data_IF_012341492178
#
_entry.id   IF_012341492178
#
_cell.length_a   1.000
_cell.length_b   1.000
_cell.length_c   1.000
_cell.angle_alpha   90.00
_cell.angle_beta   90.00
_cell.angle_gamma   90.00
#
_symmetry.space_group_name_H-M   'P 1'
#
loop_
_entity.id
_entity.type
_entity.pdbx_description
1 polymer ?
#
# COMPACT_ATOMS: atom_id res chain seq x y z
N UNK A 1 -29.28 12.98 -70.91
CA UNK A 1 -29.72 14.47 -70.77
C UNK A 1 -29.52 15.32 -69.71
N UNK A 2 -28.84 15.91 -69.70
CA UNK A 2 -28.83 16.25 -67.81
C UNK A 2 -29.84 17.47 -68.55
N UNK A 3 -30.01 18.56 -67.65
CA UNK A 3 -29.47 19.80 -66.97
C UNK A 3 -29.15 19.92 -65.87
N UNK A 4 -27.84 21.26 -66.23
CA UNK A 4 -27.61 21.59 -64.55
C UNK A 4 -28.11 22.96 -64.34
N UNK A 5 -28.00 23.75 -63.84
CA UNK A 5 -27.44 25.22 -62.97
C UNK A 5 -27.29 26.00 -61.56
N UNK A 6 -26.23 26.36 -61.64
CA UNK A 6 -25.27 27.28 -60.03
C UNK A 6 -26.60 27.31 -59.09
N UNK A 7 -26.29 28.12 -57.91
CA UNK A 7 -24.73 28.28 -57.49
C UNK A 7 -25.20 29.93 -56.36
N UNK A 8 -24.39 30.13 -55.60
CA UNK A 8 -22.95 30.17 -55.23
C UNK A 8 -22.39 30.93 -54.21
N UNK A 9 -21.50 30.43 -53.95
CA UNK A 9 -20.39 31.35 -53.12
C UNK A 9 -20.65 32.46 -51.45
N UNK A 10 -19.48 32.75 -50.57
CA UNK A 10 -19.23 32.78 -49.42
C UNK A 10 -18.81 31.67 -48.67
N UNK A 11 -17.43 31.72 -48.20
CA UNK A 11 -16.43 32.77 -47.44
C UNK A 11 -16.44 32.80 -45.82
N UNK A 12 -15.26 32.74 -45.59
CA UNK A 12 -14.70 32.42 -43.78
C UNK A 12 -14.53 33.60 -43.57
N UNK A 13 -14.81 34.12 -41.98
CA UNK A 13 -13.40 34.07 -40.97
C UNK A 13 -13.93 33.23 -39.50
N UNK A 14 -12.97 33.39 -38.66
CA UNK A 14 -11.89 33.91 -38.04
C UNK A 14 -10.55 33.08 -37.15
N UNK A 15 -10.34 33.45 -36.23
CA UNK A 15 -9.31 32.62 -35.47
C UNK A 15 -9.89 32.71 -33.83
N UNK A 16 -8.58 32.05 -33.10
CA UNK A 16 -9.14 31.94 -32.11
C UNK A 16 -9.39 30.62 -30.80
N UNK A 17 -9.43 29.77 -29.84
CA UNK A 17 -8.12 30.10 -29.25
C UNK A 17 -7.60 28.92 -28.51
N UNK A 18 -5.97 28.89 -28.01
CA UNK A 18 -5.98 27.72 -27.74
C UNK A 18 -5.49 28.31 -25.89
N UNK A 19 -6.04 27.51 -25.23
CA UNK A 19 -5.62 27.81 -23.57
C UNK A 19 -4.63 27.24 -23.53
N UNK A 20 -3.16 28.25 -22.72
CA UNK A 20 -2.36 27.59 -22.35
C UNK A 20 -2.44 26.74 -20.63
N UNK A 21 -0.97 26.29 -20.87
CA UNK A 21 -0.70 25.26 -19.75
C UNK A 21 -0.65 26.39 -18.64
N UNK A 22 -1.14 25.71 -17.55
CA UNK A 22 -1.08 26.84 -15.88
C UNK A 22 0.19 26.00 -15.21
N UNK A 23 0.94 26.42 -15.64
CA UNK A 23 2.08 25.75 -13.86
C UNK A 23 1.80 26.19 -12.90
N UNK A 24 0.93 25.50 -12.04
CA UNK A 24 1.00 25.56 -10.68
C UNK A 24 2.09 25.47 -9.89
N UNK A 25 3.15 26.44 -9.57
CA UNK A 25 4.11 26.03 -8.73
C UNK A 25 3.43 25.59 -7.01
N UNK A 26 4.03 24.51 -6.74
CA UNK A 26 3.74 23.89 -5.40
C UNK A 26 4.49 24.85 -3.95
N UNK A 27 3.42 25.68 -3.76
CA UNK A 27 4.12 25.85 -1.66
C UNK A 27 3.47 25.15 -1.34
N UNK A 28 4.68 24.16 -0.48
CA UNK A 28 4.70 23.78 0.27
C UNK A 28 4.93 23.95 2.33
N UNK A 29 3.81 25.11 2.21
CA UNK A 29 3.45 25.40 3.62
C UNK A 29 3.48 23.97 4.43
N UNK A 30 4.16 23.58 4.89
CA UNK A 30 4.03 22.75 6.08
C UNK A 30 3.80 23.52 7.57
N UNK A 31 2.87 23.38 7.92
CA UNK A 31 2.99 23.55 9.26
C UNK A 31 1.08 23.31 10.25
N UNK A 32 1.09 22.03 10.76
CA UNK A 32 0.24 22.46 11.74
C UNK A 32 0.93 21.20 12.56
N UNK A 33 1.72 21.99 13.13
CA UNK A 33 2.26 21.08 14.95
C UNK A 33 1.38 20.28 15.79
N UNK A 34 1.90 19.24 16.28
CA UNK A 34 1.30 18.55 17.44
C UNK A 34 1.66 19.34 19.07
N UNK A 35 0.90 19.01 19.98
CA UNK A 35 0.81 19.59 21.08
C UNK A 35 1.86 19.01 22.18
N UNK A 36 2.71 19.96 22.99
CA UNK A 36 3.32 20.16 24.00
C UNK A 36 3.58 21.17 24.61
N UNK A 37 4.39 21.03 26.05
CA UNK A 37 3.88 21.84 27.50
C UNK A 37 4.32 23.18 27.66
N UNK A 38 3.86 23.86 28.71
CA UNK A 38 4.58 24.91 28.64
C UNK A 38 5.60 25.76 29.25
N UNK A 39 6.49 26.57 29.24
CA UNK A 39 7.67 27.56 30.36
C UNK A 39 7.39 28.88 29.51
N UNK A 40 7.54 29.92 29.83
CA UNK A 40 7.10 31.52 29.38
C UNK A 40 8.85 31.69 29.16
N UNK A 41 8.97 32.63 28.18
CA UNK A 41 9.49 34.17 28.37
C UNK A 41 10.11 35.01 26.94
N UNK A 42 9.84 36.05 26.53
CA UNK A 42 10.33 36.68 25.27
C UNK A 42 9.57 38.01 24.44
N UNK A 43 9.02 38.41 25.17
CA UNK A 43 8.49 39.95 24.63
C UNK A 43 8.66 40.31 22.69
N UNK A 44 6.98 40.40 22.39
CA UNK A 44 7.02 41.11 20.45
C UNK A 44 5.94 41.67 20.66
N UNK A 45 5.57 42.62 21.44
CA UNK A 45 4.51 43.45 20.35
C UNK A 45 3.49 43.37 20.08
N UNK A 46 2.76 44.23 20.82
CA UNK A 46 0.85 44.41 20.44
C UNK A 46 0.84 44.81 19.31
N UNK A 47 -0.41 43.71 18.84
CA UNK A 47 -1.94 45.06 18.07
C UNK A 47 -3.04 44.10 18.17
N UNK A 48 -4.05 44.80 18.50
CA UNK A 48 -5.58 44.27 18.84
C UNK A 48 -5.87 42.86 18.64
N UNK A 49 -7.04 42.67 19.40
CA UNK A 49 -7.54 41.11 19.07
C UNK A 49 -9.13 41.47 18.36
N UNK A 50 -9.23 41.11 16.91
CA UNK A 50 -10.61 40.95 16.54
C UNK A 50 -11.13 39.42 16.56
N UNK A 51 -11.44 39.29 17.61
CA UNK A 51 -12.16 37.82 17.72
C UNK A 51 -12.82 37.10 15.67
N UNK A 52 -12.14 36.38 15.95
CA UNK A 52 -12.40 35.50 14.29
C UNK A 52 -13.60 34.73 14.82
N UNK A 53 -15.10 35.12 15.02
CA UNK A 53 -16.26 34.40 15.05
C UNK A 53 -16.12 33.97 13.92
N UNK A 54 -16.13 32.36 14.47
CA UNK A 54 -16.06 30.72 12.96
C UNK A 54 -17.30 31.04 12.41
N UNK A 55 -16.85 31.18 11.24
CA UNK A 55 -17.61 31.52 10.17
C UNK A 55 -18.86 30.21 9.89
N UNK A 56 -19.93 30.93 10.10
CA UNK A 56 -20.71 29.81 9.90
C UNK A 56 -20.86 28.55 8.94
N UNK A 57 -20.18 28.99 7.92
CA UNK A 57 -20.01 27.89 6.89
C UNK A 57 -19.21 26.60 7.09
N UNK A 58 -18.03 27.03 8.38
CA UNK A 58 -17.26 25.37 8.22
C UNK A 58 -18.12 24.29 8.69
N UNK A 59 -18.95 24.29 9.54
CA UNK A 59 -19.82 23.35 10.10
C UNK A 59 -20.22 22.79 8.66
N UNK A 60 -20.97 23.53 7.74
CA UNK A 60 -21.12 23.25 6.27
C UNK A 60 -21.06 22.82 5.43
N UNK A 61 -19.43 22.72 5.44
CA UNK A 61 -18.45 22.38 4.57
C UNK A 61 -17.77 20.81 4.87
N UNK A 62 -18.04 20.74 6.51
CA UNK A 62 -17.67 19.21 6.77
C UNK A 62 -18.97 17.93 6.96
N UNK A 63 -20.29 18.78 7.53
CA UNK A 63 -21.72 18.09 7.23
C UNK A 63 -21.44 17.38 5.25
N UNK A 64 -21.30 18.05 4.59
CA UNK A 64 -21.12 17.83 3.48
C UNK A 64 -19.74 17.37 2.50
N UNK A 65 -18.79 16.60 3.62
CA UNK A 65 -17.36 16.41 3.13
C UNK A 65 -17.42 14.95 2.68
N UNK A 66 -16.55 14.47 1.63
CA UNK A 66 -16.72 13.15 1.28
C UNK A 66 -16.49 12.20 2.15
N UNK A 67 -15.33 12.47 3.42
CA UNK A 67 -15.38 11.77 4.03
C UNK A 67 -16.14 11.15 4.95
N UNK A 68 -16.88 12.49 5.09
CA UNK A 68 -18.37 11.91 5.84
C UNK A 68 -19.39 10.85 5.13
N UNK A 69 -19.38 11.30 4.23
CA UNK A 69 -20.03 10.48 3.27
C UNK A 69 -19.73 9.36 2.94
N UNK A 70 -18.59 9.34 2.81
CA UNK A 70 -17.89 7.79 2.54
C UNK A 70 -18.32 7.11 3.62
N UNK A 71 -18.07 7.50 4.93
CA UNK A 71 -18.38 6.80 6.74
C UNK A 71 -19.86 6.04 6.54
N UNK A 72 -20.99 6.97 5.81
CA UNK A 72 -22.48 6.67 6.22
C UNK A 72 -22.32 5.74 4.92
N UNK A 73 -21.69 5.96 4.07
CA UNK A 73 -21.95 4.89 2.69
C UNK A 73 -21.38 3.87 3.23
N UNK A 74 -20.42 3.34 3.81
CA UNK A 74 -19.68 2.40 4.38
C UNK A 74 -20.58 1.96 5.21
N UNK A 75 -21.63 2.27 6.21
CA UNK A 75 -22.72 1.84 6.93
C UNK A 75 -23.96 1.73 6.65
N UNK A 76 -23.86 1.95 5.29
CA UNK A 76 -25.31 1.96 4.35
C UNK A 76 -25.07 0.23 3.80
N UNK A 77 -23.52 -0.43 3.39
CA UNK A 77 -22.89 -1.15 2.67
C UNK A 77 -23.30 -2.44 3.80
N UNK A 78 -22.99 -2.10 5.06
CA UNK A 78 -22.94 -3.30 6.45
C UNK A 78 -24.01 -3.55 6.83
N UNK A 79 -24.92 -2.88 6.53
CA UNK A 79 -26.26 -2.95 6.90
C UNK A 79 -27.34 -3.65 5.96
N UNK A 80 -26.40 -4.04 4.99
CA UNK A 80 -27.33 -4.58 4.02
C UNK A 80 -27.26 -5.97 3.85
N UNK A 81 -28.25 -6.81 4.17
CA UNK A 81 -28.92 -8.49 4.45
C UNK A 81 -27.79 -8.72 3.20
N UNK A 82 -28.13 -8.65 2.29
CA UNK A 82 -27.49 -9.61 1.04
C UNK A 82 -26.04 -8.82 0.56
N UNK A 83 -25.54 -7.90 1.26
CA UNK A 83 -24.36 -6.60 0.65
C UNK A 83 -24.58 -5.97 -0.59
N UNK A 84 -25.96 -6.13 -1.07
CA UNK A 84 -26.30 -5.26 -2.11
C UNK A 84 -26.50 -4.01 -1.90
N UNK A 85 -26.15 -2.68 -2.69
CA UNK A 85 -26.76 -1.61 -2.33
C UNK A 85 -26.79 -1.23 -3.77
N UNK A 86 -28.30 -0.59 -3.78
CA UNK A 86 -28.44 0.61 -5.11
C UNK A 86 -28.17 2.18 -4.85
N UNK A 87 -27.29 2.60 -5.98
CA UNK A 87 -26.24 3.55 -6.17
C UNK A 87 -28.11 4.95 -6.11
N UNK A 88 -28.85 5.02 -6.62
CA UNK A 88 -29.87 5.77 -6.63
C UNK A 88 -30.08 6.42 -5.17
N UNK A 89 -31.27 5.10 -4.39
CA UNK A 89 -31.34 4.80 -2.98
C UNK A 89 -30.31 5.36 -2.19
N UNK A 90 -28.61 5.33 -2.43
CA UNK A 90 -27.53 5.84 -1.48
C UNK A 90 -27.54 6.82 -1.62
N UNK A 91 -27.78 7.84 -2.67
CA UNK A 91 -27.78 8.68 -2.95
C UNK A 91 -28.71 9.94 -2.43
N UNK A 92 -29.79 9.22 -2.45
CA UNK A 92 -30.95 9.80 -1.67
C UNK A 92 -30.87 9.89 -0.26
N UNK A 93 -30.10 8.43 0.70
CA UNK A 93 -30.07 8.44 2.08
C UNK A 93 -29.16 9.52 2.33
N UNK A 94 -28.17 9.37 1.39
CA UNK A 94 -27.32 10.24 2.08
C UNK A 94 -27.66 12.19 1.56
N UNK A 95 -28.39 12.12 1.11
CA UNK A 95 -28.37 13.61 0.04
C UNK A 95 -27.30 13.91 -0.50
N UNK A 96 -27.08 13.07 -1.87
CA UNK A 96 -25.47 13.82 -2.28
C UNK A 96 -25.94 13.65 -3.87
N UNK A 97 -25.50 14.39 -4.34
CA UNK A 97 -25.76 13.70 -5.85
C UNK A 97 -24.72 12.65 -6.31
N UNK A 98 -25.27 12.32 -7.27
CA UNK A 98 -24.48 10.78 -7.73
C UNK A 98 -23.53 11.00 -8.57
N UNK A 99 -22.95 11.91 -8.56
CA UNK A 99 -21.30 12.08 -8.75
C UNK A 99 -20.56 12.06 -7.36
N UNK A 100 -21.04 12.30 -6.29
CA UNK A 100 -20.18 11.50 -4.84
C UNK A 100 -20.05 10.55 -4.91
N UNK A 101 -21.32 9.64 -5.03
CA UNK A 101 -21.41 8.18 -5.12
C UNK A 101 -20.53 7.54 -5.85
N UNK A 102 -20.30 8.28 -7.07
CA UNK A 102 -18.98 7.48 -8.33
C UNK A 102 -17.48 8.37 -7.37
N UNK A 103 -17.39 9.51 -6.53
CA UNK A 103 -16.38 9.72 -6.48
C UNK A 103 -15.92 8.57 -5.26
N UNK A 104 -16.87 7.53 -4.24
CA UNK A 104 -16.57 6.78 -2.96
C UNK A 104 -16.69 5.55 -4.15
N UNK A 105 -17.21 4.86 -5.03
CA UNK A 105 -17.36 3.96 -5.38
C UNK A 105 -15.93 4.17 -6.69
N UNK A 106 -15.57 4.67 -6.75
CA UNK A 106 -14.22 4.06 -7.93
C UNK A 106 -13.26 3.95 -6.69
N UNK A 107 -13.22 5.02 -5.87
CA UNK A 107 -12.18 4.30 -4.70
C UNK A 107 -12.18 3.10 -4.00
N UNK A 108 -13.32 2.31 -3.48
CA UNK A 108 -13.90 1.20 -3.02
C UNK A 108 -13.46 0.35 -4.14
N UNK A 109 -13.82 0.77 -6.10
CA UNK A 109 -13.55 -0.75 -6.77
C UNK A 109 -12.30 -0.66 -6.84
N UNK A 110 -11.36 0.20 -6.89
CA UNK A 110 -10.02 0.33 -7.04
C UNK A 110 -9.19 -0.56 -5.88
N UNK A 111 -9.66 -0.53 -4.74
CA UNK A 111 -9.43 -1.17 -3.44
C UNK A 111 -10.07 -2.86 -3.39
N UNK A 112 -10.68 -3.26 -4.24
CA UNK A 112 -11.62 -3.76 -4.82
C UNK A 112 -12.41 -4.34 -3.32
N UNK A 113 -12.70 -3.54 -2.29
CA UNK A 113 -13.78 -3.89 -1.43
C UNK A 113 -15.22 -3.59 -1.76
N UNK A 114 -15.59 -3.53 -3.31
CA UNK A 114 -16.47 -3.62 -3.87
C UNK A 114 -16.29 -4.19 -5.05
N UNK A 115 -17.70 -4.99 -6.00
CA UNK A 115 -18.00 -4.81 -7.17
C UNK A 115 -18.90 -4.39 -7.78
N UNK A 116 -19.58 -4.02 -8.89
CA UNK A 116 -20.56 -3.94 -9.93
C UNK A 116 -21.49 -5.16 -10.28
N UNK A 117 -22.69 -5.38 -9.58
CA UNK A 117 -23.53 -6.89 -9.94
C UNK A 117 -24.18 -6.22 -10.81
N UNK A 118 -24.75 -4.87 -11.26
CA UNK A 118 -25.49 -4.80 -12.33
C UNK A 118 -25.48 -3.23 -12.37
N UNK A 119 -26.62 -2.31 -13.58
CA UNK A 119 -26.10 -1.29 -13.57
C UNK A 119 -27.16 -0.99 -12.29
N UNK A 120 -26.58 0.42 -11.52
CA UNK A 120 -27.44 1.21 -10.42
C UNK A 120 -26.99 0.06 -9.44
N UNK A 121 -26.18 -1.25 -9.24
CA UNK A 121 -26.33 -1.62 -7.70
C UNK A 121 -24.52 -2.53 -7.92
N UNK A 122 -24.11 -2.13 -6.68
CA UNK A 122 -23.19 -2.58 -5.94
C UNK A 122 -23.13 -3.53 -4.74
N UNK A 123 -22.22 -4.83 -5.07
CA UNK A 123 -22.07 -5.63 -3.79
C UNK A 123 -20.82 -5.42 -2.95
N UNK A 124 -21.24 -5.49 -2.11
CA UNK A 124 -19.96 -4.93 -0.76
C UNK A 124 -19.20 -6.52 -0.74
N UNK A 125 -18.33 -6.82 -1.37
CA UNK A 125 -16.64 -7.32 -0.78
C UNK A 125 -16.50 -7.20 0.12
N UNK A 126 -16.42 -6.28 0.69
CA UNK A 126 -15.94 -5.94 2.06
C UNK A 126 -15.35 -6.77 3.40
N UNK A 127 -16.88 -7.46 3.41
CA UNK A 127 -16.95 -8.33 4.06
C UNK A 127 -15.74 -9.76 4.14
N UNK A 128 -16.24 -10.10 2.83
CA UNK A 128 -15.57 -11.02 1.70
C UNK A 128 -13.81 -10.40 1.90
N UNK A 129 -13.29 -9.40 2.18
CA UNK A 129 -12.20 -8.24 2.02
C UNK A 129 -11.36 -8.80 3.47
N UNK A 130 -12.05 -8.21 4.53
CA UNK A 130 -11.65 -9.25 6.09
C UNK A 130 -12.11 -10.73 6.18
N UNK A 131 -12.80 -11.29 5.47
CA UNK A 131 -13.21 -12.98 5.10
C UNK A 131 -12.93 -12.91 3.64
N UNK A 132 -11.15 -12.61 3.26
CA UNK A 132 -10.96 -13.33 1.85
C UNK A 132 -11.33 -14.50 2.09
N UNK A 133 -11.72 -15.32 1.93
CA UNK A 133 -11.87 -16.86 2.34
C UNK A 133 -11.46 -17.38 3.58
N UNK A 134 -12.39 -17.36 4.80
CA UNK A 134 -11.43 -17.41 6.30
C UNK A 134 -10.60 -19.25 5.97
N UNK A 135 -10.64 -19.89 5.42
CA UNK A 135 -10.10 -20.53 4.84
C UNK A 135 -8.82 -20.12 4.21
N UNK A 136 -9.04 -19.52 3.37
CA UNK A 136 -7.19 -19.48 2.29
C UNK A 136 -6.32 -18.52 3.51
N UNK A 137 -7.00 -17.88 4.71
CA UNK A 137 -6.42 -16.95 5.30
C UNK A 137 -5.78 -17.52 6.65
N UNK A 138 -6.57 -18.44 7.41
CA UNK A 138 -6.29 -19.63 8.05
C UNK A 138 -5.32 -20.62 7.40
N UNK A 139 -5.31 -21.03 6.49
CA UNK A 139 -4.92 -22.23 5.81
C UNK A 139 -2.87 -21.23 5.03
N UNK A 140 -3.17 -19.88 5.25
CA UNK A 140 -1.95 -19.40 5.30
C UNK A 140 -1.08 -18.80 6.79
N UNK A 141 -2.35 -18.98 7.62
CA UNK A 141 -1.97 -18.67 8.65
C UNK A 141 -1.33 -20.05 9.79
N UNK A 142 -1.70 -20.98 9.48
CA UNK A 142 -1.36 -22.38 9.45
C UNK A 142 0.27 -22.65 8.77
N UNK A 143 0.14 -22.57 7.62
CA UNK A 143 1.51 -22.72 7.01
C UNK A 143 2.72 -21.63 7.29
N UNK A 144 1.91 -20.30 7.47
CA UNK A 144 3.15 -19.73 8.38
C UNK A 144 4.13 -20.13 9.85
N UNK A 145 2.62 -20.60 10.51
CA UNK A 145 3.22 -21.48 11.71
C UNK A 145 3.87 -22.34 11.47
N UNK A 146 3.96 -23.57 10.36
CA UNK A 146 4.63 -24.80 10.46
C UNK A 146 6.50 -24.35 9.88
N UNK A 147 5.78 -23.12 8.87
CA UNK A 147 7.51 -22.76 8.28
C UNK A 147 8.31 -21.99 9.52
N UNK A 148 7.68 -21.29 10.41
CA UNK A 148 7.98 -20.87 11.41
C UNK A 148 8.98 -22.00 12.55
N UNK A 149 8.09 -22.82 12.35
CA UNK A 149 8.65 -23.96 13.21
C UNK A 149 10.01 -24.54 12.44
N UNK A 150 9.48 -25.42 11.43
CA UNK A 150 10.43 -25.76 10.60
C UNK A 150 11.91 -24.94 10.44
N UNK A 151 12.03 -23.96 10.36
CA UNK A 151 12.28 -22.45 10.42
C UNK A 151 13.73 -22.29 11.84
N UNK A 152 13.25 -22.25 12.84
CA UNK A 152 13.32 -22.68 14.14
C UNK A 152 14.34 -24.04 14.32
N UNK A 153 13.74 -25.01 14.17
CA UNK A 153 14.27 -26.40 14.16
C UNK A 153 15.98 -26.98 13.44
N UNK A 154 15.73 -25.76 11.94
CA UNK A 154 16.77 -25.39 11.28
C UNK A 154 18.07 -24.77 12.29
N UNK A 155 17.68 -23.58 12.42
CA UNK A 155 18.52 -22.69 13.43
C UNK A 155 18.63 -23.62 15.05
N UNK A 156 18.21 -24.52 15.49
CA UNK A 156 18.49 -24.91 16.68
C UNK A 156 19.44 -26.26 15.95
N UNK A 157 19.11 -26.43 15.29
CA UNK A 157 20.43 -27.80 14.54
C UNK A 157 21.94 -27.49 14.05
N UNK A 158 21.77 -26.03 13.27
CA UNK A 158 22.75 -25.46 12.88
C UNK A 158 23.37 -24.50 14.49
N UNK A 159 22.71 -24.25 15.27
CA UNK A 159 23.36 -23.91 16.52
C UNK A 159 24.28 -25.39 17.15
N UNK A 160 23.15 -26.59 17.31
CA UNK A 160 24.26 -27.35 17.56
C UNK A 160 25.40 -28.04 16.87
N UNK A 161 25.36 -28.11 15.60
CA UNK A 161 26.23 -28.78 14.83
C UNK A 161 27.44 -27.33 15.26
N UNK A 162 26.90 -25.94 15.23
CA UNK A 162 28.42 -24.85 15.14
C UNK A 162 28.99 -25.13 16.92
N UNK A 163 28.31 -25.24 17.81
CA UNK A 163 28.70 -25.63 18.87
C UNK A 163 29.76 -27.22 18.96
N UNK A 164 29.07 -28.49 18.23
CA UNK A 164 30.09 -29.57 18.56
C UNK A 164 31.43 -28.93 17.56
N UNK A 165 31.47 -28.53 16.19
CA UNK A 165 32.58 -28.42 15.43
C UNK A 165 33.59 -27.50 16.28
N UNK A 166 33.01 -26.09 16.91
CA UNK A 166 34.00 -25.48 18.01
C UNK A 166 34.65 -26.35 18.96
N UNK A 167 33.58 -27.40 19.74
CA UNK A 167 34.40 -28.24 21.07
C UNK A 167 35.30 -29.28 20.28
N UNK A 168 34.68 -30.08 18.89
CA UNK A 168 35.71 -30.42 18.35
C UNK A 168 37.03 -30.09 18.23
N UNK A 169 36.98 -28.89 17.69
CA UNK A 169 38.21 -28.13 16.59
C UNK A 169 39.03 -27.49 18.04
N UNK A 170 38.65 -26.76 19.01
CA UNK A 170 38.84 -25.92 20.06
C UNK A 170 40.07 -26.77 21.06
N UNK A 171 39.20 -28.20 21.34
CA UNK A 171 39.90 -29.07 22.49
C UNK A 171 41.46 -29.45 21.78
N UNK A 172 42.82 -29.07 23.13
CA UNK A 172 43.92 -29.28 22.94
C UNK A 172 43.94 -30.86 22.50
N UNK A 173 43.54 -31.87 22.75
CA UNK A 173 43.55 -33.27 22.66
C UNK A 173 43.33 -33.26 21.02
N UNK A 174 42.04 -32.67 20.20
CA UNK A 174 41.92 -32.80 18.68
C UNK A 174 42.73 -32.28 17.87
N UNK A 175 43.08 -30.85 18.55
CA UNK A 175 44.10 -29.97 17.83
C UNK A 175 45.84 -30.52 17.06
N UNK A 176 46.19 -31.76 18.35
CA UNK A 176 47.11 -32.14 17.70
C UNK A 176 47.00 -33.56 16.83
N UNK A 177 46.07 -33.87 16.66
CA UNK A 177 45.55 -34.81 15.67
C UNK A 177 44.98 -34.05 14.20
N UNK A 178 44.50 -33.01 14.35
CA UNK A 178 43.89 -32.34 12.90
C UNK A 178 44.81 -32.06 12.04
N UNK A 179 45.66 -32.97 11.27
CA UNK A 179 46.44 -33.42 10.74
C UNK A 179 46.09 -33.97 9.23
N UNK A 180 46.79 -34.34 8.31
CA UNK A 180 46.65 -34.98 6.84
C UNK A 180 47.86 -35.51 6.64
N UNK A 181 48.09 -36.85 5.81
CA UNK A 181 49.21 -37.16 5.66
C UNK A 181 49.39 -36.95 3.97
N UNK A 182 50.94 -36.77 4.03
CA UNK A 182 50.84 -37.03 2.21
C UNK A 182 50.40 -38.40 1.64
N UNK A 183 50.12 -39.31 2.43
CA UNK A 183 49.75 -40.77 2.23
C UNK A 183 48.28 -40.67 1.50
N UNK A 184 47.60 -39.67 2.77
CA UNK A 184 46.26 -39.32 3.00
C UNK A 184 45.55 -38.58 1.41
N UNK A 185 46.46 -37.64 0.98
CA UNK A 185 46.77 -36.95 -0.17
C UNK A 185 46.82 -37.24 -1.54
N UNK A 186 47.88 -38.72 -1.40
CA UNK A 186 48.21 -39.52 -2.34
C UNK A 186 47.00 -40.37 -2.49
N UNK A 187 45.78 -40.57 -2.21
CA UNK A 187 45.01 -41.70 -1.89
C UNK A 187 43.61 -40.69 -2.72
N UNK A 188 43.90 -39.82 -2.90
CA UNK A 188 42.96 -38.82 -3.44
C UNK A 188 43.11 -38.39 -4.85
N UNK A 189 44.24 -37.96 -5.11
CA UNK A 189 45.41 -37.54 -6.01
C UNK A 189 46.50 -38.17 -6.29
N UNK A 190 46.48 -38.86 -7.80
CA UNK A 190 47.82 -39.91 -7.41
C UNK A 190 48.80 -38.16 -7.91
N UNK A 191 50.15 -38.13 -7.26
CA UNK A 191 50.70 -36.97 -7.65
C UNK A 191 51.93 -37.40 -9.13
N UNK A 192 52.22 -38.73 -9.52
CA UNK A 192 52.88 -38.82 -11.01
C UNK A 192 52.14 -38.23 -12.19
N UNK A 193 50.74 -37.88 -11.69
CA UNK A 193 49.75 -36.76 -12.74
C UNK A 193 49.68 -35.48 -12.48
N UNK A 194 49.59 -35.54 -11.37
CA UNK A 194 49.29 -34.09 -11.04
C UNK A 194 50.49 -33.03 -10.17
N UNK A 195 50.16 -32.31 -10.01
CA UNK A 195 51.04 -31.35 -8.69
C UNK A 195 49.77 -30.34 -7.98
N UNK A 196 50.04 -31.33 -6.62
CA UNK A 196 49.22 -30.78 -6.02
C UNK A 196 50.23 -30.03 -5.09
N UNK A 197 49.14 -28.39 -4.36
CA UNK A 197 49.83 -27.28 -3.77
C UNK A 197 48.88 -26.84 -2.53
N UNK A 198 49.51 -27.33 -1.39
CA UNK A 198 48.77 -26.82 -0.37
C UNK A 198 49.10 -25.21 0.05
N UNK A 199 47.90 -25.08 0.54
CA UNK A 199 47.74 -23.55 1.05
C UNK A 199 47.11 -23.59 2.42
N UNK A 200 47.77 -22.46 2.98
CA UNK A 200 47.05 -21.94 4.65
C UNK A 200 47.24 -20.99 4.52
N UNK A 201 45.98 -20.34 4.95
CA UNK A 201 46.09 -18.43 5.07
C UNK A 201 45.14 -18.50 6.35
#
# INVERSE_FOLDING_TARGET
PSPALRGAAGAVPLMSRVPSQVKRKLNLETDHQYIAESLPVGRGRARNPTKGAKSPGEKSRYETSLNLTTKRFLELLSQSPDGVVDLNWAAEVLKVQKRRIYDITNVLEGIQLITKKSKNHIQWLGSQATVGAPGRHRLLEKELRELQAAERQLDDLIQTCTVQLRLLTEDPTNQHAAYVTCQDLRSIVDPSEQMVMVIKA
#
